data_IF_103344552328
#
_entry.id   IF_103344552328
#
_cell.length_a   1.000
_cell.length_b   1.000
_cell.length_c   1.000
_cell.angle_alpha   90.00
_cell.angle_beta   90.00
_cell.angle_gamma   90.00
#
_symmetry.space_group_name_H-M   'P 1'
#
loop_
_entity.id
_entity.type
_entity.pdbx_description
1 polymer ?
#
# COMPACT_ATOMS: atom_id res chain seq x y z
N UNK A 1 -14.39 -15.13 30.43
CA UNK A 1 -14.49 -15.63 28.61
C UNK A 1 -14.05 -15.70 27.80
N UNK A 2 -12.73 -15.33 27.43
CA UNK A 2 -11.86 -15.60 26.66
C UNK A 2 -11.11 -16.94 26.61
N UNK A 3 -11.28 -17.40 27.59
CA UNK A 3 -11.08 -18.86 28.26
C UNK A 3 -11.97 -19.85 27.59
N UNK A 4 -12.89 -19.40 27.68
CA UNK A 4 -13.93 -20.64 27.42
C UNK A 4 -14.43 -19.99 25.47
N UNK A 5 -14.32 -19.07 25.03
CA UNK A 5 -13.87 -18.71 23.53
C UNK A 5 -12.86 -19.89 23.02
N UNK A 6 -11.49 -19.84 23.46
CA UNK A 6 -10.19 -20.48 23.18
C UNK A 6 -10.90 -22.04 22.89
N UNK A 7 -11.20 -22.63 24.16
CA UNK A 7 -11.67 -23.73 24.63
C UNK A 7 -12.58 -24.44 23.51
N UNK A 8 -13.88 -23.99 23.39
CA UNK A 8 -14.71 -24.48 23.08
C UNK A 8 -15.38 -23.98 21.69
N UNK A 9 -14.74 -22.88 21.20
CA UNK A 9 -15.03 -21.65 20.06
C UNK A 9 -16.61 -21.39 19.98
N UNK A 10 -17.25 -21.69 20.87
CA UNK A 10 -18.42 -21.06 20.87
C UNK A 10 -18.60 -19.89 22.12
N UNK A 11 -19.57 -18.95 22.27
CA UNK A 11 -20.13 -18.46 23.15
C UNK A 11 -21.38 -17.63 23.28
N UNK A 12 -22.41 -18.44 24.55
CA UNK A 12 -23.47 -17.96 24.64
C UNK A 12 -24.03 -16.12 25.33
N UNK A 13 -24.76 -15.92 24.43
CA UNK A 13 -25.52 -14.33 24.95
C UNK A 13 -26.39 -14.63 25.64
N UNK A 14 -26.62 -13.79 26.96
CA UNK A 14 -27.92 -13.64 28.06
C UNK A 14 -29.24 -14.45 27.38
N UNK A 15 -29.46 -13.79 26.12
CA UNK A 15 -30.74 -14.09 25.41
C UNK A 15 -30.74 -15.83 24.66
N UNK A 16 -29.73 -16.70 25.37
CA UNK A 16 -29.30 -17.92 24.73
C UNK A 16 -29.17 -18.09 23.21
N UNK A 17 -28.71 -17.31 22.62
CA UNK A 17 -28.11 -16.75 21.22
C UNK A 17 -26.23 -17.62 21.61
N UNK A 18 -26.08 -18.75 20.24
CA UNK A 18 -24.87 -19.06 20.39
C UNK A 18 -24.10 -18.47 19.33
N UNK A 19 -22.86 -17.85 19.59
CA UNK A 19 -21.91 -17.42 18.63
C UNK A 19 -21.09 -18.29 18.46
N UNK A 20 -20.64 -18.51 17.29
CA UNK A 20 -19.80 -19.91 16.26
C UNK A 20 -18.47 -18.71 16.44
N UNK A 21 -17.19 -19.42 17.00
CA UNK A 21 -16.07 -18.97 16.70
C UNK A 21 -14.76 -19.66 15.83
N UNK A 22 -15.29 -20.58 14.99
CA UNK A 22 -14.54 -21.87 14.76
C UNK A 22 -13.96 -21.30 13.70
N UNK A 23 -14.54 -19.99 12.98
CA UNK A 23 -14.15 -19.76 11.41
C UNK A 23 -13.16 -18.13 11.62
N UNK A 24 -13.22 -17.68 13.27
CA UNK A 24 -12.76 -16.27 13.51
C UNK A 24 -11.20 -16.33 13.89
N UNK A 25 -10.17 -15.59 13.16
CA UNK A 25 -8.56 -15.44 14.21
C UNK A 25 -8.82 -14.17 15.10
N UNK A 26 -8.10 -14.82 15.73
CA UNK A 26 -8.38 -13.99 17.06
C UNK A 26 -7.25 -13.40 17.16
N UNK A 27 -7.51 -11.84 17.37
CA UNK A 27 -5.89 -11.39 17.48
C UNK A 27 -6.18 -10.48 18.68
N UNK A 28 -5.16 -10.32 19.28
CA UNK A 28 -4.75 -9.80 20.74
C UNK A 28 -4.00 -8.82 20.80
N UNK A 29 -3.68 -7.43 21.09
CA UNK A 29 -2.81 -7.17 21.30
C UNK A 29 -2.82 -6.27 22.76
N UNK A 30 -1.16 -5.76 23.27
CA UNK A 30 -1.33 -5.29 24.53
C UNK A 30 -0.14 -4.73 24.20
N UNK A 31 0.61 -3.43 25.31
CA UNK A 31 1.42 -3.00 24.79
C UNK A 31 2.96 -3.00 26.66
N UNK A 32 2.06 -4.75 27.09
CA UNK A 32 3.08 -5.03 27.95
C UNK A 32 4.74 -5.44 27.75
N UNK A 33 5.54 -4.68 28.35
CA UNK A 33 6.74 -4.54 28.21
C UNK A 33 7.24 -3.55 27.24
N UNK A 34 6.51 -3.01 26.37
CA UNK A 34 6.38 -1.66 25.54
C UNK A 34 7.35 -0.33 26.47
N UNK A 35 6.78 -0.32 27.44
CA UNK A 35 7.29 0.82 28.65
C UNK A 35 9.15 0.34 29.00
N UNK A 36 9.07 -0.73 29.33
CA UNK A 36 10.48 -1.34 29.60
C UNK A 36 11.54 -1.58 28.47
N UNK A 37 11.33 -1.84 27.51
CA UNK A 37 11.68 -1.70 26.08
C UNK A 37 12.22 0.13 26.00
N UNK A 38 11.51 0.74 26.17
CA UNK A 38 11.21 2.37 26.18
C UNK A 38 12.43 3.26 26.85
N UNK A 39 12.93 2.30 27.92
CA UNK A 39 13.93 2.87 29.10
C UNK A 39 15.57 2.45 28.61
N UNK A 40 16.21 3.30 29.15
CA UNK A 40 17.92 3.26 28.26
C UNK A 40 18.36 2.18 29.09
N UNK A 41 19.26 1.50 28.73
CA UNK A 41 19.89 0.74 29.32
C UNK A 41 20.79 0.85 30.05
N UNK A 42 20.80 1.13 31.79
CA UNK A 42 21.95 1.65 32.53
C UNK A 42 22.76 0.70 32.43
N UNK A 43 24.11 1.05 32.35
CA UNK A 43 25.45 0.52 32.14
C UNK A 43 26.37 0.27 30.92
N UNK A 44 27.45 0.13 30.86
CA UNK A 44 28.26 0.46 29.58
C UNK A 44 28.07 -1.06 28.77
N UNK A 45 27.39 -2.17 28.81
CA UNK A 45 27.42 -3.08 28.44
C UNK A 45 26.52 -3.88 27.92
N UNK A 46 25.27 -3.53 27.87
CA UNK A 46 23.77 -3.92 27.41
C UNK A 46 23.62 -3.43 25.87
N UNK A 47 24.11 -4.40 25.11
CA UNK A 47 23.63 -4.63 23.73
C UNK A 47 22.45 -5.14 23.71
N UNK A 48 21.30 -3.74 23.74
CA UNK A 48 19.41 -4.51 23.26
C UNK A 48 19.57 -5.56 24.35
N UNK A 49 18.44 -5.44 25.64
CA UNK A 49 17.68 -6.26 26.66
C UNK A 49 16.71 -6.69 25.84
N UNK A 50 17.04 -8.23 25.23
CA UNK A 50 16.52 -9.36 24.40
C UNK A 50 15.72 -9.88 25.80
N UNK A 51 14.73 -9.95 26.01
CA UNK A 51 14.27 -11.22 26.79
C UNK A 51 12.89 -10.16 27.86
N UNK A 52 12.88 -8.88 28.69
CA UNK A 52 12.12 -8.42 29.12
C UNK A 52 10.63 -8.11 28.77
N UNK A 53 10.69 -8.77 27.45
CA UNK A 53 8.69 -8.65 26.97
C UNK A 53 8.38 -10.25 27.33
N UNK A 54 9.00 -10.90 27.35
CA UNK A 54 8.51 -12.44 27.78
C UNK A 54 8.05 -12.37 29.37
N UNK A 55 9.34 -11.54 29.92
CA UNK A 55 8.66 -11.59 31.44
C UNK A 55 7.72 -10.65 31.70
N UNK A 56 7.36 -9.48 31.02
CA UNK A 56 6.34 -9.02 31.38
C UNK A 56 5.03 -9.41 31.04
N UNK A 57 4.98 -10.07 29.73
CA UNK A 57 3.78 -11.31 29.55
C UNK A 57 3.91 -12.25 30.38
N UNK A 58 4.35 -12.88 30.94
CA UNK A 58 4.68 -13.79 32.00
C UNK A 58 4.02 -13.42 33.32
N UNK A 59 4.19 -12.02 33.47
CA UNK A 59 3.92 -11.43 34.74
C UNK A 59 2.25 -11.29 34.48
N UNK A 60 1.85 -10.55 33.33
CA UNK A 60 0.65 -9.75 32.81
C UNK A 60 -0.59 -10.92 32.93
N UNK A 61 0.17 -12.20 32.06
CA UNK A 61 -0.96 -13.11 31.70
C UNK A 61 -0.77 -14.58 32.29
N UNK A 62 -2.02 -14.95 32.91
CA UNK A 62 -1.35 -16.40 33.62
C UNK A 62 -1.12 -17.39 32.60
N UNK A 63 -0.51 -18.40 32.98
CA UNK A 63 0.04 -19.62 32.35
C UNK A 63 -1.25 -20.54 31.59
N UNK A 64 -2.78 -20.33 32.16
CA UNK A 64 -3.39 -21.05 31.60
C UNK A 64 -4.11 -19.88 30.29
N UNK A 65 -3.79 -18.84 30.20
CA UNK A 65 -4.07 -18.34 29.02
C UNK A 65 -3.00 -18.22 28.18
N UNK A 66 -2.15 -18.53 28.08
CA UNK A 66 -0.64 -18.14 27.60
C UNK A 66 -0.95 -19.78 26.44
N UNK A 67 -0.86 -20.49 27.60
CA UNK A 67 -0.78 -22.42 26.88
C UNK A 67 -2.69 -22.02 26.01
N UNK A 68 -3.34 -21.11 25.36
CA UNK A 68 -4.06 -21.32 24.80
C UNK A 68 -4.22 -20.38 23.16
N UNK A 69 -2.99 -19.52 23.05
CA UNK A 69 -2.19 -18.67 22.06
C UNK A 69 -1.59 -19.89 21.39
N UNK A 70 -1.97 -19.65 19.84
CA UNK A 70 -0.87 -20.36 18.72
C UNK A 70 -0.05 -19.94 18.62
N UNK A 71 0.48 -18.61 19.16
CA UNK A 71 1.79 -17.81 19.00
C UNK A 71 2.07 -16.11 19.65
N UNK A 72 2.71 -16.33 20.10
CA UNK A 72 2.98 -14.99 20.75
C UNK A 72 4.08 -14.06 19.69
N UNK A 73 3.97 -12.68 19.17
CA UNK A 73 4.97 -12.20 18.24
C UNK A 73 5.18 -11.11 18.81
N UNK A 74 6.46 -10.90 19.29
CA UNK A 74 7.16 -9.36 19.53
C UNK A 74 7.30 -8.96 18.59
N UNK A 75 6.56 -7.10 18.68
CA UNK A 75 6.65 -6.59 17.69
C UNK A 75 8.08 -5.10 17.87
N UNK A 76 9.67 -5.35 17.06
CA UNK A 76 10.10 -4.20 17.42
C UNK A 76 9.92 -3.28 17.09
N UNK A 77 11.40 -2.25 17.35
CA UNK A 77 11.12 -0.43 16.69
C UNK A 77 11.66 -0.79 15.40
N UNK A 78 10.75 0.13 15.21
CA UNK A 78 10.53 0.25 12.82
C UNK A 78 12.17 0.71 12.56
N UNK A 79 12.58 0.25 11.46
CA UNK A 79 13.97 0.34 10.88
C UNK A 79 13.56 1.34 10.30
N UNK A 80 14.77 2.36 9.88
CA UNK A 80 14.31 3.82 9.48
C UNK A 80 13.57 3.42 7.83
N UNK A 81 14.31 2.59 7.30
CA UNK A 81 13.86 1.78 6.00
C UNK A 81 12.19 2.24 6.23
N UNK A 82 11.90 1.14 7.04
CA UNK A 82 10.43 0.95 6.84
C UNK A 82 9.89 2.45 7.21
N UNK A 83 10.53 3.40 8.09
CA UNK A 83 9.84 4.47 8.41
C UNK A 83 9.61 5.49 7.16
N UNK A 84 10.32 5.08 5.88
CA UNK A 84 10.77 5.97 4.43
C UNK A 84 9.40 5.45 3.96
N UNK A 85 9.24 4.15 3.67
CA UNK A 85 8.05 3.54 3.07
C UNK A 85 6.59 3.64 4.04
N UNK A 86 6.36 3.99 5.11
CA UNK A 86 5.85 4.39 5.62
C UNK A 86 5.26 6.09 4.94
N UNK A 87 6.21 7.06 5.02
CA UNK A 87 6.11 8.31 4.21
C UNK A 87 5.55 7.96 2.84
N UNK A 88 6.20 6.98 2.12
CA UNK A 88 6.43 7.08 0.51
C UNK A 88 4.40 6.34 0.43
N UNK A 89 4.30 5.48 1.62
CA UNK A 89 2.64 5.25 1.42
C UNK A 89 1.80 6.21 1.72
N UNK A 90 1.91 7.49 2.92
CA UNK A 90 0.84 8.47 3.53
C UNK A 90 1.43 9.70 2.33
N UNK A 91 2.28 9.57 1.46
CA UNK A 91 2.11 10.71 -0.32
C UNK A 91 1.23 9.94 -0.81
N UNK A 92 1.43 8.69 -1.16
CA UNK A 92 0.43 8.31 -2.26
C UNK A 92 -0.75 8.23 -1.99
N UNK A 93 -1.14 7.79 -0.89
CA UNK A 93 -2.75 8.34 -0.22
C UNK A 93 -3.23 9.61 -0.30
N UNK A 94 -1.95 10.96 -0.19
CA UNK A 94 -2.39 12.44 -0.38
C UNK A 94 -2.25 12.51 -1.90
N UNK A 95 -1.79 11.87 -2.67
CA UNK A 95 -1.91 12.14 -4.46
C UNK A 95 -3.20 11.26 -4.71
N UNK A 96 -3.81 10.06 -4.59
CA UNK A 96 -5.04 10.17 -4.59
C UNK A 96 -5.82 10.66 -4.18
N UNK A 97 -6.25 11.82 -3.58
CA UNK A 97 -6.72 12.23 -2.73
C UNK A 97 -6.83 13.72 -3.77
N UNK A 98 -5.75 14.16 -4.32
CA UNK A 98 -4.98 15.03 -4.76
C UNK A 98 -5.35 15.29 -6.42
N UNK A 99 -5.53 14.32 -6.83
CA UNK A 99 -5.79 13.78 -8.45
C UNK A 99 -7.36 14.11 -8.89
N UNK A 100 -8.34 13.96 -7.43
CA UNK A 100 -9.83 14.20 -8.02
C UNK A 100 -10.09 15.45 -8.31
N UNK A 101 -8.79 16.58 -7.53
CA UNK A 101 -8.51 18.23 -7.73
C UNK A 101 -7.56 18.32 -9.13
N UNK A 102 -7.14 17.46 -9.89
CA UNK A 102 -6.29 17.93 -10.63
C UNK A 102 -4.98 18.21 -10.22
N UNK A 103 -4.84 18.49 -9.46
CA UNK A 103 -3.05 18.51 -8.36
C UNK A 103 -2.19 17.76 -8.74
N UNK A 104 -1.30 17.55 -8.79
CA UNK A 104 0.09 16.66 -9.56
C UNK A 104 0.54 17.01 -7.93
N UNK A 105 1.20 16.11 -7.40
CA UNK A 105 2.21 16.25 -5.89
C UNK A 105 3.17 15.57 -6.02
N UNK A 106 4.31 15.86 -5.81
CA UNK A 106 5.24 15.39 -5.91
C UNK A 106 5.93 15.45 -4.66
N UNK A 107 7.03 14.91 -4.18
CA UNK A 107 8.04 15.24 -3.27
C UNK A 107 9.58 14.60 -3.18
N UNK A 108 10.55 15.66 -2.84
CA UNK A 108 11.83 15.11 -2.43
C UNK A 108 12.43 14.08 -1.99
N UNK A 109 13.23 13.50 -2.02
CA UNK A 109 13.62 11.87 -1.18
C UNK A 109 14.12 13.09 0.23
N UNK A 110 14.79 14.40 -0.23
CA UNK A 110 15.60 14.84 1.12
C UNK A 110 14.06 15.43 1.98
N UNK A 111 12.73 15.45 1.33
CA UNK A 111 11.43 16.26 2.17
C UNK A 111 11.23 14.30 3.24
N UNK A 112 11.22 13.54 2.26
CA UNK A 112 11.05 12.09 2.91
C UNK A 112 11.60 11.72 4.17
N UNK A 113 13.32 12.14 3.81
CA UNK A 113 14.02 11.58 5.09
C UNK A 113 13.53 12.35 6.04
N UNK A 114 13.15 14.06 5.76
CA UNK A 114 12.85 15.14 7.03
C UNK A 114 11.58 14.58 7.76
N UNK A 115 10.41 13.82 6.76
CA UNK A 115 9.31 13.93 7.56
C UNK A 115 9.70 12.59 8.67
N UNK A 116 10.51 11.43 8.14
CA UNK A 116 10.66 10.31 8.89
C UNK A 116 11.52 10.60 10.13
N UNK A 117 12.66 11.39 9.82
CA UNK A 117 13.35 11.71 11.47
C UNK A 117 12.44 12.74 12.07
N UNK A 118 11.49 13.47 11.43
CA UNK A 118 10.93 14.37 12.56
C UNK A 118 9.64 13.61 13.12
N UNK A 119 8.83 12.79 12.29
CA UNK A 119 7.68 12.14 12.67
C UNK A 119 7.52 10.58 13.03
N UNK A 120 8.98 9.79 13.56
CA UNK A 120 9.42 9.10 13.77
C UNK A 120 10.16 9.44 15.58
N UNK A 121 9.32 8.60 16.02
CA UNK A 121 9.79 8.46 17.55
C UNK A 121 10.22 7.06 18.52
N UNK A 122 11.07 6.39 18.91
CA UNK A 122 11.26 5.39 18.91
C UNK A 122 10.18 4.33 20.01
N UNK A 123 9.84 5.28 20.99
CA UNK A 123 9.11 4.87 21.80
C UNK A 123 7.34 5.00 22.02
N UNK A 124 7.08 5.75 20.49
CA UNK A 124 5.77 5.80 19.92
C UNK A 124 5.43 5.33 18.65
N UNK A 125 6.80 4.87 18.16
CA UNK A 125 6.78 4.70 16.62
C UNK A 125 7.08 5.09 15.68
N UNK A 126 5.98 5.15 14.19
CA UNK A 126 5.65 6.11 13.45
C UNK A 126 4.54 6.66 14.03
N UNK A 127 3.63 6.66 14.92
CA UNK A 127 2.25 6.94 15.17
C UNK A 127 2.35 8.85 14.88
N UNK A 128 3.67 9.53 15.25
CA UNK A 128 3.54 11.18 15.34
C UNK A 128 3.57 11.52 13.75
N UNK A 129 3.64 10.32 12.71
CA UNK A 129 4.13 10.70 11.39
C UNK A 129 2.89 11.74 11.14
N UNK A 130 2.06 10.73 10.92
CA UNK A 130 0.60 11.59 10.49
C UNK A 130 0.17 12.46 11.03
N UNK A 131 0.32 13.08 12.04
CA UNK A 131 0.18 14.71 12.56
C UNK A 131 1.43 15.26 12.07
N UNK A 132 2.94 14.88 12.00
CA UNK A 132 3.92 15.77 10.98
C UNK A 132 2.96 15.97 9.32
N UNK A 133 2.70 15.05 8.84
CA UNK A 133 2.52 15.17 7.47
C UNK A 133 1.19 16.13 7.66
N UNK A 134 0.27 15.92 8.39
CA UNK A 134 -0.59 16.61 8.43
C UNK A 134 -0.71 18.13 8.45
N UNK A 135 0.06 18.45 9.08
CA UNK A 135 0.39 20.01 10.20
C UNK A 135 1.51 20.97 8.71
N UNK A 136 2.33 19.92 7.96
CA UNK A 136 2.96 20.13 7.20
C UNK A 136 2.98 19.93 6.07
N UNK A 137 2.16 18.97 5.61
CA UNK A 137 1.79 19.06 4.22
C UNK A 137 0.28 19.42 3.86
N UNK A 138 -0.46 18.49 4.43
CA UNK A 138 -2.12 18.65 4.24
C UNK A 138 -2.56 19.79 4.79
N UNK A 139 -2.05 21.07 5.85
CA UNK A 139 -2.59 22.07 6.08
C UNK A 139 -2.20 23.07 5.16
N UNK A 140 -0.67 23.52 4.49
CA UNK A 140 -0.62 24.82 3.31
C UNK A 140 -1.40 23.73 2.23
N UNK A 141 -1.55 22.90 2.00
CA UNK A 141 -1.73 22.50 0.53
C UNK A 141 -3.42 22.79 0.60
N UNK A 142 -4.24 22.54 1.44
CA UNK A 142 -5.71 22.79 1.59
C UNK A 142 -5.83 24.33 1.29
N UNK A 143 -4.68 24.92 2.44
CA UNK A 143 -4.83 26.21 1.80
C UNK A 143 -4.88 27.23 0.45
N UNK A 144 -3.80 26.80 -0.28
CA UNK A 144 -3.38 26.99 -1.19
C UNK A 144 -4.70 26.27 -2.24
N UNK A 145 -4.90 24.78 -2.44
CA UNK A 145 -5.99 24.46 -3.20
C UNK A 145 -7.56 25.04 -2.69
N UNK A 146 -7.79 25.78 -1.89
CA UNK A 146 -8.81 26.60 -1.75
C UNK A 146 -9.09 28.13 -1.55
N UNK A 147 -8.14 28.22 -1.74
CA UNK A 147 -7.26 30.03 -1.80
C UNK A 147 -6.10 30.35 -2.44
N UNK A 148 -5.40 29.69 -2.64
CA UNK A 148 -4.25 29.90 -3.26
C UNK A 148 -3.87 29.24 -5.16
N UNK A 149 -3.22 29.28 -4.88
CA UNK A 149 -2.78 28.88 -6.30
C UNK A 149 -2.90 27.56 -7.55
N UNK A 150 -3.39 26.35 -6.48
CA UNK A 150 -3.74 25.15 -6.79
C UNK A 150 -5.34 25.09 -7.13
N UNK A 151 -6.19 26.03 -6.90
CA UNK A 151 -7.37 25.92 -7.12
C UNK A 151 -7.78 25.72 -8.51
N UNK A 152 -7.36 26.09 -9.24
CA UNK A 152 -7.29 25.13 -11.34
C UNK A 152 -6.61 24.00 -11.22
N UNK A 153 -6.20 23.17 -9.89
CA UNK A 153 -5.14 22.40 -10.74
C UNK A 153 -3.81 22.89 -10.86
N UNK A 154 -2.92 22.21 -10.67
CA UNK A 154 -1.12 22.37 -11.30
C UNK A 154 -0.67 20.85 -10.60
N UNK A 155 0.75 21.23 -10.44
CA UNK A 155 1.86 20.32 -9.72
C UNK A 155 2.75 21.20 -8.40
N UNK A 156 2.58 20.13 -7.90
CA UNK A 156 2.93 21.20 -5.98
C UNK A 156 3.98 19.84 -6.10
N UNK A 157 5.74 20.68 -5.49
CA UNK A 157 6.48 20.20 -5.30
C UNK A 157 7.12 20.33 -4.15
N UNK A 158 7.12 19.41 -3.33
CA UNK A 158 7.97 19.67 -1.66
C UNK A 158 9.08 19.64 -1.61
N UNK A 159 10.22 20.23 -1.01
CA UNK A 159 11.30 20.37 -0.83
C UNK A 159 11.64 20.82 0.54
N UNK A 160 13.11 20.75 1.49
CA UNK A 160 13.12 20.83 2.54
C UNK A 160 13.77 22.58 2.17
N UNK A 161 13.02 22.82 3.39
CA UNK A 161 13.83 24.53 3.25
C UNK A 161 15.26 24.75 4.15
N UNK A 162 15.84 25.82 3.08
CA UNK A 162 17.12 25.57 3.60
C UNK A 162 17.42 25.81 5.09
N UNK A 163 17.24 26.48 6.18
CA UNK A 163 17.30 26.40 7.13
C UNK A 163 16.91 24.80 8.14
N UNK A 164 16.81 23.68 7.43
CA UNK A 164 16.08 22.80 7.51
C UNK A 164 15.15 22.37 8.92
N UNK A 165 14.38 23.72 9.00
CA UNK A 165 13.51 23.79 10.11
C UNK A 165 12.06 23.55 9.52
N UNK A 166 12.00 23.36 8.46
CA UNK A 166 10.51 22.95 7.52
C UNK A 166 10.42 22.39 6.24
N UNK A 167 9.61 22.16 5.88
CA UNK A 167 9.08 22.00 4.36
C UNK A 167 9.04 23.30 3.61
N UNK A 168 9.04 23.14 2.25
CA UNK A 168 9.02 24.35 1.16
C UNK A 168 8.26 24.00 0.14
N UNK A 169 6.78 24.21 0.27
CA UNK A 169 5.79 23.83 -1.21
C UNK A 169 5.48 24.87 -2.02
N UNK A 170 6.35 24.41 -3.18
CA UNK A 170 6.40 25.59 -4.22
C UNK A 170 5.76 24.92 -5.80
N UNK A 171 4.18 25.94 -6.29
CA UNK A 171 3.48 25.49 -6.50
C UNK A 171 3.91 26.12 -8.30
N UNK A 172 4.26 25.22 -9.27
CA UNK A 172 4.58 25.05 -10.27
C UNK A 172 3.43 25.71 -11.00
N UNK A 173 3.38 26.59 -11.54
CA UNK A 173 2.23 27.21 -12.72
C UNK A 173 2.06 25.71 -13.85
N UNK A 174 1.37 24.66 -14.34
CA UNK A 174 1.85 24.83 -15.49
C UNK A 174 1.26 25.09 -16.65
N UNK A 175 1.44 26.16 -17.21
CA UNK A 175 1.47 26.53 -18.50
C UNK A 175 1.41 25.90 -19.28
N UNK A 176 -0.23 25.66 -19.23
CA UNK A 176 -0.82 24.76 -20.01
C UNK A 176 -0.50 24.78 -21.67
N UNK A 177 0.77 23.91 -22.12
CA UNK A 177 1.43 23.56 -23.40
C UNK A 177 0.27 22.57 -24.31
N UNK A 178 -0.69 23.49 -24.66
CA UNK A 178 -2.04 22.95 -25.26
C UNK A 178 -0.90 21.78 -26.29
N UNK A 179 -1.37 20.27 -26.37
CA UNK A 179 -0.72 19.79 -27.60
C UNK A 179 -1.61 20.34 -28.99
N UNK A 180 -0.17 20.66 -29.82
CA UNK A 180 -0.21 21.44 -31.04
C UNK A 180 -1.56 20.04 -31.31
N UNK A 181 -3.18 19.94 -32.14
CA UNK A 181 -3.46 19.07 -32.41
C UNK A 181 -3.00 18.91 -33.77
N UNK A 182 -2.59 17.91 -34.17
CA UNK A 182 -1.59 17.28 -35.39
C UNK A 182 -2.86 17.26 -36.28
N UNK A 183 -3.29 18.02 -37.24
CA UNK A 183 -4.33 17.76 -38.50
C UNK A 183 -4.30 16.27 -38.26
N UNK A 184 -5.05 15.33 -38.63
CA UNK A 184 -5.02 14.18 -39.41
C UNK A 184 -5.11 14.07 -40.88
N UNK A 185 -3.72 13.59 -41.11
CA UNK A 185 -3.77 13.45 -42.86
C UNK A 185 -4.57 12.90 -43.54
N UNK A 186 -5.51 13.29 -44.12
CA UNK A 186 -6.68 12.83 -45.39
C UNK A 186 -6.37 11.71 -45.77
N UNK A 187 -7.23 10.03 -45.55
CA UNK A 187 -6.60 9.23 -46.17
C UNK A 187 -6.64 9.29 -47.77
N UNK A 188 -6.20 8.54 -48.52
CA UNK A 188 -6.15 8.75 -49.96
C UNK A 188 -7.10 7.98 -50.09
N UNK A 189 -8.15 7.82 -51.22
CA UNK A 189 -9.18 6.55 -51.56
C UNK A 189 -8.60 5.62 -52.53
N UNK A 190 -9.08 4.42 -51.45
CA UNK A 190 -8.68 3.52 -52.37
C UNK A 190 -9.42 3.21 -53.47
N UNK A 191 -8.46 2.36 -54.60
CA UNK A 191 -8.92 2.06 -56.09
C UNK A 191 -9.86 0.85 -56.20
N UNK A 192 -11.05 0.95 -56.69
CA UNK A 192 -12.68 0.05 -56.71
C UNK A 192 -11.67 -0.52 -57.85
N UNK A 193 -11.84 -2.60 -57.82
CA UNK A 193 -11.10 -3.17 -58.14
C UNK A 193 -12.58 -3.28 -59.07
N UNK A 194 -13.01 -3.85 -60.40
CA UNK A 194 -13.71 -4.11 -61.68
C UNK A 194 -14.09 -5.64 -61.35
N UNK A 195 -15.45 -6.12 -61.39
CA UNK A 195 -15.43 -7.56 -61.10
C UNK A 195 -15.04 -8.02 -62.53
N UNK A 196 -14.46 -9.76 -62.03
CA UNK A 196 -14.28 -10.68 -62.99
C UNK A 196 -15.33 -10.93 -64.35
N UNK A 197 -14.39 -11.78 -65.15
CA UNK A 197 -14.92 -12.69 -66.40
C UNK A 197 -14.61 -14.25 -66.59
N UNK A 198 -15.20 -15.28 -66.54
CA UNK A 198 -15.19 -16.33 -66.28
C UNK A 198 -14.98 -17.23 -67.80
N UNK A 199 -14.01 -18.16 -67.90
CA UNK A 199 -13.84 -19.49 -68.60
C UNK A 199 -13.07 -20.68 -67.76
N UNK A 200 -13.14 -21.66 -67.16
CA UNK A 200 -13.59 -23.13 -67.84
C UNK A 200 -12.09 -23.40 -68.70
N UNK A 201 -11.23 -24.43 -68.59
CA UNK A 201 -12.11 -25.96 -68.04
C UNK A 201 -10.32 -27.05 -67.61
N UNK A 202 -10.69 -27.65 -67.14
CA UNK A 202 -10.10 -29.05 -67.00
C UNK A 202 -9.02 -29.04 -66.73
N UNK A 203 -7.54 -30.35 -66.23
CA UNK A 203 -7.96 -31.63 -65.69
C UNK A 203 -6.93 -32.04 -64.47
N UNK A 204 -7.09 -33.09 -63.83
CA UNK A 204 -6.30 -34.05 -63.37
C UNK A 204 -5.41 -34.16 -62.55
N UNK A 205 -5.19 -34.43 -61.69
CA UNK A 205 -3.97 -35.72 -60.76
C UNK A 205 -3.17 -35.18 -59.61
N UNK A 206 -3.59 -36.27 -58.67
CA UNK A 206 -2.78 -36.84 -57.86
C UNK A 206 -2.07 -36.26 -56.59
N UNK A 207 -2.37 -36.53 -55.40
CA UNK A 207 -1.41 -37.13 -54.57
C UNK A 207 -0.06 -36.55 -54.16
N UNK A 208 0.23 -35.92 -52.45
CA UNK A 208 0.75 -36.81 -51.34
C UNK A 208 0.41 -36.37 -49.86
N UNK A 209 0.91 -36.39 -49.10
CA UNK A 209 0.59 -36.34 -47.55
C UNK A 209 1.99 -35.92 -47.58
N UNK A 210 1.55 -34.77 -46.33
CA UNK A 210 2.96 -34.35 -44.97
C UNK A 210 2.43 -34.12 -44.28
N UNK A 211 2.42 -35.07 -42.76
CA UNK A 211 1.96 -34.80 -41.61
C UNK A 211 3.25 -33.95 -40.83
N UNK A 212 2.67 -33.13 -39.64
CA UNK A 212 3.68 -32.41 -38.70
C UNK A 212 3.03 -31.34 -37.94
N UNK A 213 3.44 -31.36 -36.42
CA UNK A 213 2.04 -31.11 -35.53
C UNK A 213 1.60 -29.89 -34.67
N UNK A 214 0.25 -30.72 -34.37
CA UNK A 214 -0.36 -29.03 -33.76
C UNK A 214 0.29 -29.23 -32.03
N UNK A 215 0.53 -28.18 -31.29
CA UNK A 215 1.23 -27.75 -30.06
C UNK A 215 -0.07 -27.50 -29.36
N UNK A 216 -0.43 -28.58 -27.94
CA UNK A 216 -1.58 -28.71 -27.38
C UNK A 216 -1.34 -27.61 -26.06
N UNK A 217 -2.25 -27.10 -25.87
CA UNK A 217 -2.54 -26.05 -24.79
C UNK A 217 -2.80 -26.73 -23.67
N UNK A 218 -2.45 -26.71 -22.68
CA UNK A 218 -2.91 -27.49 -21.27
C UNK A 218 -3.05 -26.50 -20.24
N UNK A 219 -4.24 -26.22 -20.32
CA UNK A 219 -4.90 -25.51 -18.94
C UNK A 219 -5.86 -26.55 -18.20
N UNK A 220 -5.14 -26.74 -16.76
CA UNK A 220 -5.91 -28.22 -15.98
C UNK A 220 -7.49 -27.07 -15.17
N UNK A 221 -8.06 -27.73 -16.22
CA UNK A 221 -10.05 -27.41 -15.30
C UNK A 221 -9.87 -28.38 -13.62
N UNK A 222 -10.10 -27.55 -12.88
CA UNK A 222 -10.29 -28.17 -11.37
C UNK A 222 -11.83 -28.39 -11.08
N UNK A 223 -12.37 -29.57 -10.26
CA UNK A 223 -13.97 -29.70 -10.48
C UNK A 223 -14.67 -28.97 -9.23
N UNK A 224 -15.81 -29.04 -9.04
CA UNK A 224 -17.01 -28.82 -7.82
C UNK A 224 -16.84 -29.63 -8.09
N UNK A 225 -16.76 -29.63 -6.24
CA UNK A 225 -17.42 -30.80 -5.42
C UNK A 225 -19.27 -30.25 -4.94
N UNK A 226 -20.15 -31.02 -4.81
CA UNK A 226 -21.65 -30.39 -4.52
C UNK A 226 -21.18 -30.25 -3.01
#
# INVERSE_FOLDING_TARGET
ILLQVMDHGKLTDHNGKQVDFRNVILIMTTNAGASDMAKEPIGFNRVKRQGEDQEAINRLFSPEFRNRLDAVIAFGNLPTEVVHRIVEKFVMQLEAQLADRGVTFELTEEAVSWLAEKGYDERMGARPLARVIQEHIKRPLADEVLFGKLRKGGTVKVSVSEDAAGLLLESVEETVVKPKAEKPKAAKPKRRRKPVAKKTEASTGASRKGDGPAKKSLIPKVPLAD
#
